data_IF_436446778196
#
_entry.id   IF_436446778196
#
_cell.length_a   1.000
_cell.length_b   1.000
_cell.length_c   1.000
_cell.angle_alpha   90.00
_cell.angle_beta   90.00
_cell.angle_gamma   90.00
#
_symmetry.space_group_name_H-M   'P 1'
#
loop_
_entity.id
_entity.type
_entity.pdbx_description
1 polymer ?
#
# COMPACT_ATOMS: atom_id res chain seq x y z
N UNK A 1 24.57 25.75 8.74
CA UNK A 1 23.95 24.55 8.66
C UNK A 1 22.72 25.11 8.96
N UNK A 2 22.30 25.18 9.95
CA UNK A 2 20.35 25.24 10.67
C UNK A 2 19.91 26.66 9.31
N UNK A 3 20.54 27.26 9.48
CA UNK A 3 19.65 28.62 8.77
C UNK A 3 19.69 28.52 7.20
N UNK A 4 20.51 27.82 6.51
CA UNK A 4 20.53 27.28 5.48
C UNK A 4 19.17 26.23 5.39
N UNK A 5 18.85 25.63 6.22
CA UNK A 5 18.00 24.57 6.50
C UNK A 5 16.58 25.47 6.28
N UNK A 6 16.65 26.40 7.15
CA UNK A 6 15.06 26.91 7.42
C UNK A 6 15.21 27.86 6.02
N UNK A 7 16.17 28.33 5.33
CA UNK A 7 15.73 28.95 4.21
C UNK A 7 15.14 28.37 3.30
N UNK A 8 15.67 27.03 3.00
CA UNK A 8 15.63 25.83 2.27
C UNK A 8 14.17 25.73 2.71
N UNK A 9 12.91 25.34 4.06
CA UNK A 9 11.82 25.40 4.14
C UNK A 9 11.19 26.23 4.22
N UNK A 10 11.50 27.84 4.27
CA UNK A 10 10.81 28.49 3.91
C UNK A 10 10.32 29.17 2.35
N UNK A 11 11.38 28.46 1.47
CA UNK A 11 11.38 28.53 0.05
C UNK A 11 10.56 27.25 -0.46
N UNK A 12 10.22 26.44 0.33
CA UNK A 12 9.29 25.66 -0.23
C UNK A 12 8.16 26.18 -0.20
N UNK A 13 7.44 27.40 0.45
CA UNK A 13 6.38 26.99 0.75
C UNK A 13 5.95 28.56 0.12
N UNK A 14 6.97 29.26 -0.75
CA UNK A 14 6.76 30.63 -1.40
C UNK A 14 5.67 30.13 -2.53
N UNK A 15 5.13 31.30 -2.92
CA UNK A 15 3.83 31.07 -4.24
C UNK A 15 3.07 30.63 -4.03
N UNK A 16 2.66 29.52 -3.06
CA UNK A 16 1.81 28.35 -3.05
C UNK A 16 2.17 27.02 -3.32
N UNK A 17 3.71 26.80 -3.03
CA UNK A 17 4.04 25.95 -3.60
C UNK A 17 3.53 24.19 -2.88
N UNK A 18 3.51 24.77 -1.45
CA UNK A 18 3.14 23.77 -0.57
C UNK A 18 1.99 23.35 -0.93
N UNK A 19 0.93 24.28 -1.49
CA UNK A 19 -0.37 24.05 -1.46
C UNK A 19 -0.66 23.33 -3.02
N UNK A 20 0.50 23.42 -4.01
CA UNK A 20 0.40 22.58 -5.11
C UNK A 20 1.11 21.27 -5.27
N UNK A 21 1.93 21.35 -4.43
CA UNK A 21 2.79 19.88 -4.17
C UNK A 21 1.29 19.11 -3.16
N UNK A 22 0.46 19.50 -2.22
CA UNK A 22 -0.21 18.62 -1.62
C UNK A 22 -1.34 18.33 -2.63
N UNK A 23 -2.03 19.41 -3.47
CA UNK A 23 -3.08 19.32 -4.42
C UNK A 23 -2.19 18.13 -5.58
N UNK A 24 -1.04 18.25 -6.39
CA UNK A 24 -0.37 17.37 -6.99
C UNK A 24 0.28 15.90 -6.60
N UNK A 25 0.02 15.82 -4.80
CA UNK A 25 0.38 14.61 -4.34
C UNK A 25 -1.23 13.42 -4.10
N UNK A 26 -2.17 14.35 -4.09
CA UNK A 26 -3.41 13.91 -3.80
C UNK A 26 -3.93 13.38 -5.28
N UNK A 27 -3.72 14.28 -6.31
CA UNK A 27 -3.90 14.09 -7.43
C UNK A 27 -3.35 12.26 -7.92
N UNK A 28 -2.36 12.36 -7.49
CA UNK A 28 -1.19 10.97 -7.90
C UNK A 28 -2.29 9.77 -7.41
N UNK A 29 -2.21 10.10 -5.90
CA UNK A 29 -2.52 9.17 -4.86
C UNK A 29 -4.21 9.09 -5.44
N UNK A 30 -5.10 9.49 -5.86
CA UNK A 30 -6.17 9.18 -6.31
C UNK A 30 -6.04 8.44 -7.54
N UNK A 31 -5.44 8.54 -8.49
CA UNK A 31 -5.23 8.02 -9.52
C UNK A 31 -4.50 6.25 -9.53
N UNK A 32 -3.29 6.15 -8.14
CA UNK A 32 -3.19 4.99 -8.19
C UNK A 32 -4.42 4.40 -7.14
N UNK A 33 -5.05 4.97 -6.20
CA UNK A 33 -6.19 4.15 -5.62
C UNK A 33 -7.27 3.71 -6.31
N UNK A 34 -8.05 4.81 -7.15
CA UNK A 34 -8.57 4.15 -8.46
C UNK A 34 -8.22 3.13 -9.07
N UNK A 35 -7.19 2.93 -9.24
CA UNK A 35 -6.66 1.96 -10.16
C UNK A 35 -6.41 0.56 -9.36
N UNK A 36 -5.85 0.61 -8.34
CA UNK A 36 -6.14 -0.50 -7.60
C UNK A 36 -7.68 -0.86 -6.69
N UNK A 37 -8.13 -0.22 -6.71
CA UNK A 37 -10.00 -0.17 -6.86
C UNK A 37 -10.17 -1.07 -7.91
N UNK A 38 -10.00 -0.88 -8.82
CA UNK A 38 -10.36 -1.53 -10.52
C UNK A 38 -9.77 -2.49 -10.18
N UNK A 39 -8.60 -2.81 -10.31
CA UNK A 39 -8.05 -4.13 -9.92
C UNK A 39 -7.95 -5.33 -9.06
N UNK A 40 -8.55 -4.89 -7.87
CA UNK A 40 -8.86 -5.80 -6.72
C UNK A 40 -10.54 -6.29 -6.65
N UNK A 41 -11.47 -5.28 -7.61
CA UNK A 41 -12.85 -5.90 -7.66
C UNK A 41 -12.77 -6.40 -9.60
N UNK A 42 -12.37 -7.23 -9.70
CA UNK A 42 -13.03 -7.51 -11.16
C UNK A 42 -14.52 -7.82 -11.17
N UNK A 43 -14.75 -7.91 -13.06
CA UNK A 43 -16.28 -8.07 -12.52
C UNK A 43 -16.77 -9.64 -12.61
N UNK A 44 -15.34 -10.47 -13.26
CA UNK A 44 -15.68 -12.13 -12.93
C UNK A 44 -14.20 -12.80 -11.96
N UNK A 45 -14.84 -12.47 -10.62
CA UNK A 45 -13.46 -13.17 -10.44
C UNK A 45 -13.16 -14.62 -10.64
N UNK A 46 -14.16 -15.46 -11.28
CA UNK A 46 -13.75 -16.92 -11.69
C UNK A 46 -12.75 -16.91 -12.74
N UNK A 47 -12.75 -15.93 -13.60
CA UNK A 47 -11.67 -15.75 -14.55
C UNK A 47 -10.38 -14.70 -14.33
N UNK A 48 -10.66 -13.80 -13.25
CA UNK A 48 -9.85 -13.02 -12.93
C UNK A 48 -8.39 -13.60 -12.67
N UNK A 49 -7.30 -13.07 -13.29
CA UNK A 49 -5.99 -13.57 -13.16
C UNK A 49 -5.23 -13.35 -11.67
N UNK A 50 -4.91 -13.76 -10.93
CA UNK A 50 -4.76 -13.04 -9.52
C UNK A 50 -3.41 -13.86 -9.22
N UNK A 51 -2.63 -13.47 -7.82
CA UNK A 51 -1.71 -13.53 -7.76
C UNK A 51 -2.06 -13.80 -5.88
N UNK A 52 -1.43 -15.18 -5.94
CA UNK A 52 -1.24 -15.51 -4.74
C UNK A 52 -0.71 -15.51 -3.54
N UNK A 53 -0.89 -14.27 -2.45
CA UNK A 53 0.39 -14.22 -1.80
C UNK A 53 -0.15 -15.19 -0.13
N UNK A 54 0.76 -15.53 0.26
CA UNK A 54 1.01 -16.75 1.47
C UNK A 54 1.55 -16.16 2.55
N UNK A 55 1.04 -16.05 3.94
CA UNK A 55 0.89 -15.30 5.04
C UNK A 55 1.41 -16.21 6.09
N UNK A 56 2.26 -17.24 5.69
CA UNK A 56 2.85 -18.28 6.91
C UNK A 56 4.39 -17.84 7.01
N UNK A 57 4.88 -16.31 6.69
CA UNK A 57 6.30 -16.60 7.13
C UNK A 57 6.70 -16.29 8.43
N UNK A 58 7.18 -17.02 9.37
CA UNK A 58 7.92 -17.37 10.64
C UNK A 58 8.51 -16.16 10.99
N UNK A 59 7.63 -14.56 11.07
CA UNK A 59 7.94 -13.50 11.34
C UNK A 59 7.27 -12.79 12.06
N UNK A 60 7.62 -11.97 13.18
CA UNK A 60 6.60 -10.28 13.81
C UNK A 60 5.84 -9.59 12.67
N UNK A 61 4.94 -8.75 13.02
CA UNK A 61 3.84 -8.26 12.45
C UNK A 61 4.63 -7.26 10.86
N UNK A 62 5.70 -6.88 11.72
CA UNK A 62 6.04 -5.74 10.81
C UNK A 62 6.92 -6.57 9.12
N UNK A 63 7.53 -7.46 9.50
CA UNK A 63 7.89 -8.47 8.59
C UNK A 63 6.43 -8.84 7.32
N UNK A 64 5.42 -9.07 7.83
CA UNK A 64 4.39 -9.79 7.54
C UNK A 64 3.87 -9.04 6.47
N UNK A 65 3.85 -7.70 7.01
CA UNK A 65 3.22 -6.65 6.34
C UNK A 65 3.93 -6.31 5.30
N UNK A 66 5.26 -6.17 5.42
CA UNK A 66 6.45 -6.34 4.72
C UNK A 66 5.91 -6.83 3.34
N UNK A 67 5.88 -8.40 3.74
CA UNK A 67 5.43 -9.05 2.76
C UNK A 67 4.00 -9.45 2.15
N UNK A 68 3.22 -8.65 2.44
CA UNK A 68 2.07 -8.23 1.63
C UNK A 68 2.32 -6.67 0.95
N UNK A 69 3.18 -5.71 1.32
CA UNK A 69 3.14 -5.14 0.30
C UNK A 69 3.69 -5.23 -0.46
N UNK A 70 5.11 -6.25 -0.58
CA UNK A 70 5.67 -6.96 -1.50
C UNK A 70 4.72 -7.58 -2.47
N UNK A 71 4.25 -8.42 -2.10
CA UNK A 71 3.13 -9.18 -2.57
C UNK A 71 2.09 -8.19 -3.81
N UNK A 72 1.63 -7.24 -3.23
CA UNK A 72 1.04 -6.38 -3.50
C UNK A 72 1.51 -5.34 -4.84
N UNK A 73 2.48 -5.03 -4.19
CA UNK A 73 3.25 -3.84 -5.40
C UNK A 73 3.45 -5.08 -6.66
N UNK A 74 3.92 -6.28 -6.31
CA UNK A 74 3.92 -7.28 -7.72
C UNK A 74 2.86 -7.47 -8.17
N UNK A 75 1.65 -7.68 -7.40
CA UNK A 75 0.11 -7.88 -8.71
C UNK A 75 0.10 -6.84 -8.86
N UNK A 76 0.11 -5.36 -8.49
CA UNK A 76 0.07 -4.35 -9.31
C UNK A 76 0.87 -3.89 -10.68
N UNK A 77 1.94 -4.37 -10.37
CA UNK A 77 2.47 -4.45 -11.48
C UNK A 77 2.57 -5.00 -12.66
N UNK A 78 2.05 -6.34 -12.49
CA UNK A 78 1.48 -7.27 -12.93
C UNK A 78 0.10 -7.79 -13.63
N UNK A 79 -0.61 -6.77 -13.13
CA UNK A 79 -2.39 -6.57 -13.44
C UNK A 79 -3.25 -7.63 -12.76
N UNK A 80 -2.69 -8.19 -11.89
CA UNK A 80 -3.76 -9.60 -11.07
C UNK A 80 -4.27 -8.72 -9.88
N UNK A 81 -4.99 -9.69 -9.59
CA UNK A 81 -5.70 -9.18 -8.06
C UNK A 81 -4.91 -9.92 -6.89
N UNK A 82 -4.89 -9.57 -5.95
CA UNK A 82 -4.12 -9.83 -5.00
C UNK A 82 -5.02 -10.63 -3.95
N UNK A 83 -5.13 -12.08 -4.00
CA UNK A 83 -5.63 -12.73 -3.40
C UNK A 83 -4.77 -13.17 -1.84
N UNK A 84 -5.09 -13.21 -0.53
CA UNK A 84 -4.83 -13.67 0.35
C UNK A 84 -4.76 -15.02 0.72
N UNK A 85 -3.66 -16.21 0.63
CA UNK A 85 -3.94 -17.80 0.69
C UNK A 85 -4.31 -18.09 2.31
N UNK A 86 -5.77 -18.19 2.78
CA UNK A 86 -6.39 -18.26 3.80
C UNK A 86 -6.44 -19.62 3.82
N UNK A 87 -5.01 -20.65 4.03
CA UNK A 87 -5.45 -22.07 4.42
C UNK A 87 -5.82 -22.42 5.79
N UNK A 88 -6.90 -21.77 6.20
CA UNK A 88 -7.69 -21.80 7.46
C UNK A 88 -7.33 -21.45 9.04
N UNK A 89 -5.78 -21.30 8.26
CA UNK A 89 -4.99 -20.74 9.89
C UNK A 89 -4.89 -19.40 10.13
N UNK A 90 -5.18 -18.81 10.99
CA UNK A 90 -5.24 -17.47 11.71
C UNK A 90 -3.93 -16.71 11.23
N UNK A 91 -4.00 -16.07 10.93
CA UNK A 91 -3.12 -15.48 10.60
C UNK A 91 -2.31 -15.05 12.18
N UNK A 92 -1.09 -15.49 12.29
CA UNK A 92 -0.12 -15.22 13.43
C UNK A 92 -0.28 -14.26 14.10
N UNK A 93 -0.42 -12.81 13.98
CA UNK A 93 -0.46 -11.96 14.43
C UNK A 93 -1.58 -11.68 14.86
N UNK A 94 -2.48 -12.31 14.85
CA UNK A 94 -3.83 -12.30 15.27
C UNK A 94 -4.44 -12.74 16.54
N UNK A 95 -3.15 -13.61 16.89
CA UNK A 95 -2.99 -14.22 18.54
C UNK A 95 -2.17 -13.23 19.49
N UNK A 96 -2.03 -12.27 19.13
CA UNK A 96 -1.62 -11.73 19.95
C UNK A 96 -2.16 -10.49 20.34
N UNK A 97 -3.37 -10.36 19.87
CA UNK A 97 -4.29 -9.60 20.12
C UNK A 97 -5.87 -10.35 20.76
N UNK A 98 -5.66 -10.71 22.29
CA UNK A 98 -6.52 -10.72 23.21
C UNK A 98 -7.73 -10.50 22.62
N UNK A 99 -8.99 -10.89 22.22
CA UNK A 99 -10.08 -10.90 22.39
C UNK A 99 -10.60 -9.62 22.91
N UNK A 100 -11.36 -8.25 22.06
CA UNK A 100 -12.10 -7.25 22.43
C UNK A 100 -13.06 -8.48 22.79
#
# INVERSE_FOLDING_TARGET
FLSLLATASNFSEVDGAALWRKRSLQAITDGIQAKIHKMQHPDDCKTAKILLCNLDKQCGFGCQLHHVAYCFVTAFGSDRTMVFNGNGNPWRTDQLLPTL
#
